data_IF_541182061621
#
_entry.id   IF_541182061621
#
_cell.length_a   1.000
_cell.length_b   1.000
_cell.length_c   1.000
_cell.angle_alpha   90.00
_cell.angle_beta   90.00
_cell.angle_gamma   90.00
#
_symmetry.space_group_name_H-M   'P 1'
#
loop_
_entity.id
_entity.type
_entity.pdbx_description
1 polymer ?
#
# COMPACT_ATOMS: atom_id res chain seq x y z
N UNK A 1 2.77 29.22 11.44
CA UNK A 1 2.57 27.82 10.07
C UNK A 1 3.86 26.99 10.38
N UNK A 2 4.76 27.44 10.14
CA UNK A 2 6.13 26.64 10.68
C UNK A 2 6.41 25.46 11.59
N UNK A 3 5.92 26.38 12.61
CA UNK A 3 5.91 25.58 13.94
C UNK A 3 4.59 24.47 14.48
N UNK A 4 4.08 24.76 13.79
CA UNK A 4 2.82 23.86 13.35
C UNK A 4 3.06 22.47 12.58
N UNK A 5 3.79 22.83 11.17
CA UNK A 5 4.33 21.78 10.58
C UNK A 5 5.40 21.39 11.21
N UNK A 6 6.24 21.67 11.84
CA UNK A 6 7.21 20.75 12.50
C UNK A 6 6.79 20.20 13.61
N UNK A 7 5.54 20.28 14.30
CA UNK A 7 5.03 19.44 15.51
C UNK A 7 4.47 18.48 14.62
N UNK A 8 3.83 18.55 13.43
CA UNK A 8 3.05 17.46 12.84
C UNK A 8 4.12 16.66 12.51
N UNK A 9 5.40 17.32 11.95
CA UNK A 9 6.30 16.58 11.28
C UNK A 9 7.18 15.69 12.46
N UNK A 10 7.24 16.07 13.60
CA UNK A 10 7.81 14.97 14.35
C UNK A 10 6.59 14.13 15.07
N UNK A 11 5.44 14.50 15.09
CA UNK A 11 4.29 13.23 15.37
C UNK A 11 4.12 12.31 14.05
N UNK A 12 4.37 12.85 12.86
CA UNK A 12 3.52 12.43 12.04
C UNK A 12 4.37 11.44 10.82
N UNK A 13 5.74 12.02 10.92
CA UNK A 13 6.82 12.27 10.02
C UNK A 13 6.72 12.90 8.76
N UNK A 14 6.26 12.25 7.59
CA UNK A 14 5.89 13.10 6.23
C UNK A 14 5.06 13.43 5.95
N UNK A 15 4.51 14.83 5.87
CA UNK A 15 3.72 15.67 5.82
C UNK A 15 2.73 16.41 4.76
N UNK A 16 2.53 16.08 3.88
CA UNK A 16 2.00 16.78 2.46
C UNK A 16 0.49 17.67 2.69
N UNK A 17 1.08 18.98 1.89
CA UNK A 17 -0.44 19.76 1.51
C UNK A 17 -0.93 19.23 0.66
N UNK A 18 -2.33 18.93 0.08
CA UNK A 18 -3.07 19.18 -0.48
C UNK A 18 -3.60 20.31 -1.11
N UNK A 19 -3.29 21.51 -1.63
CA UNK A 19 -4.40 22.24 -1.60
C UNK A 19 -5.50 21.65 -2.76
N UNK A 20 -6.26 22.72 -2.87
CA UNK A 20 -7.70 22.56 -3.99
C UNK A 20 -7.94 23.97 -3.51
N UNK A 21 -8.04 24.91 -5.34
CA UNK A 21 -8.30 26.01 -4.95
C UNK A 21 -7.59 27.25 -3.83
N UNK A 22 -8.87 27.62 -3.24
CA UNK A 22 -8.76 28.32 -1.75
C UNK A 22 -8.55 27.84 -0.74
N UNK A 23 -8.66 26.39 -0.96
CA UNK A 23 -8.54 25.48 0.28
C UNK A 23 -7.25 24.97 0.53
N UNK A 24 -6.83 24.77 1.66
CA UNK A 24 -5.41 23.34 1.64
C UNK A 24 -5.73 21.99 2.91
N UNK A 25 -5.92 21.23 2.87
CA UNK A 25 -6.02 20.01 3.60
C UNK A 25 -4.29 19.50 3.92
N UNK A 26 -3.92 19.15 5.26
CA UNK A 26 -2.33 18.51 5.16
C UNK A 26 -2.95 17.27 5.64
N UNK A 27 -1.86 16.72 5.09
CA UNK A 27 -2.17 15.12 5.49
C UNK A 27 -0.85 14.28 5.96
N UNK A 28 -0.70 13.33 6.78
CA UNK A 28 0.15 12.08 6.52
C UNK A 28 0.55 11.38 5.72
N UNK A 29 1.86 10.84 6.03
CA UNK A 29 1.89 9.43 4.62
C UNK A 29 0.97 8.39 5.03
N UNK A 30 0.64 7.45 4.43
CA UNK A 30 -0.48 6.43 4.48
C UNK A 30 0.29 5.17 5.06
N UNK A 31 0.04 4.21 6.14
CA UNK A 31 0.68 3.35 6.80
C UNK A 31 -0.26 1.96 5.72
N UNK A 32 0.29 0.97 5.75
CA UNK A 32 -0.54 -0.12 5.39
C UNK A 32 -1.75 -0.26 5.68
N UNK A 33 -2.16 -0.17 7.01
CA UNK A 33 -3.05 -0.19 7.65
C UNK A 33 -4.70 0.90 7.23
N UNK A 34 -4.01 1.69 6.50
CA UNK A 34 -4.75 2.69 6.01
C UNK A 34 -5.11 2.39 4.73
N UNK A 35 -4.35 1.88 3.81
CA UNK A 35 -4.58 1.01 2.80
C UNK A 35 -5.49 -0.22 2.94
N UNK A 36 -5.11 -1.22 3.85
CA UNK A 36 -5.78 -2.19 3.88
C UNK A 36 -7.64 -1.81 4.15
N UNK A 37 -7.53 -0.80 5.16
CA UNK A 37 -8.98 -0.44 5.02
C UNK A 37 -9.29 0.75 4.13
N UNK A 38 -9.08 1.28 3.16
CA UNK A 38 -9.22 2.21 1.97
C UNK A 38 -9.74 1.16 0.92
N UNK A 39 -8.78 0.04 0.63
CA UNK A 39 -8.99 -0.70 -0.47
C UNK A 39 -10.19 -1.60 0.06
N UNK A 40 -10.83 -1.89 1.66
CA UNK A 40 -11.80 -3.17 1.79
C UNK A 40 -12.65 -2.26 1.38
N UNK A 41 -12.70 -0.49 1.80
CA UNK A 41 -13.85 0.26 1.20
C UNK A 41 -14.44 0.56 0.03
N UNK A 42 -13.13 0.62 -0.93
CA UNK A 42 -13.82 0.48 -2.13
C UNK A 42 -13.70 -1.06 -3.37
N UNK A 43 -13.74 -2.12 -2.54
CA UNK A 43 -13.87 -3.47 -2.61
C UNK A 43 -15.95 -3.54 -1.97
N UNK A 44 -16.53 -2.85 -1.25
CA UNK A 44 -17.40 -3.21 -0.92
C UNK A 44 -18.22 -1.67 -1.58
N UNK A 45 -17.88 -0.31 -2.05
CA UNK A 45 -18.65 1.02 -1.93
C UNK A 45 -18.27 1.66 -2.75
N UNK A 46 -17.38 1.14 -3.80
CA UNK A 46 -16.12 1.90 -4.32
C UNK A 46 -15.40 2.70 -4.30
N UNK A 47 -14.85 3.48 -5.56
CA UNK A 47 -13.74 4.48 -5.37
C UNK A 47 -13.83 5.93 -4.70
N UNK A 48 -15.48 6.17 -4.34
CA UNK A 48 -15.48 7.38 -3.71
C UNK A 48 -15.32 7.10 -2.15
N UNK A 49 -15.67 5.63 -1.90
CA UNK A 49 -14.98 5.55 -0.14
C UNK A 49 -13.93 4.92 -0.08
N UNK A 50 -12.98 4.76 -0.84
CA UNK A 50 -11.80 5.14 -1.05
C UNK A 50 -11.27 6.09 -1.01
N UNK A 51 -11.76 7.25 -1.68
CA UNK A 51 -11.34 8.56 -0.94
C UNK A 51 -11.72 9.13 0.67
N UNK A 52 -13.17 8.92 0.56
CA UNK A 52 -13.43 9.00 2.26
C UNK A 52 -12.67 8.58 3.17
N UNK A 53 -12.34 7.74 2.92
CA UNK A 53 -11.39 6.82 3.74
C UNK A 53 -10.41 6.98 4.47
N UNK A 54 -9.77 7.04 2.67
CA UNK A 54 -8.33 7.53 2.75
C UNK A 54 -7.59 9.31 3.45
N UNK A 55 -8.85 10.09 2.83
CA UNK A 55 -8.92 11.06 3.40
C UNK A 55 -9.35 11.36 4.44
N UNK A 56 -10.28 10.83 5.29
CA UNK A 56 -10.29 11.05 6.77
C UNK A 56 -9.21 9.92 7.67
N UNK A 57 -8.89 9.31 7.26
CA UNK A 57 -7.19 8.40 8.01
C UNK A 57 -6.09 9.01 7.61
N UNK A 58 -5.80 10.55 6.94
CA UNK A 58 -4.86 11.06 6.84
C UNK A 58 -4.83 12.19 7.13
N UNK A 59 -6.07 12.68 7.25
CA UNK A 59 -5.95 14.56 7.38
C UNK A 59 -5.74 14.84 8.32
N UNK A 60 -4.42 15.39 8.87
CA UNK A 60 -4.42 16.02 10.34
C UNK A 60 -4.19 18.04 10.32
N UNK A 61 -5.12 18.37 9.65
CA UNK A 61 -5.35 19.70 10.01
C UNK A 61 -5.53 19.96 8.21
N UNK A 62 -5.79 21.88 8.36
CA UNK A 62 -6.39 22.79 7.02
C UNK A 62 -7.42 23.05 7.53
N UNK A 63 -8.29 22.83 5.91
CA UNK A 63 -9.48 23.14 5.68
C UNK A 63 -10.50 22.13 5.48
N UNK A 64 -11.34 21.67 6.38
CA UNK A 64 -12.24 20.47 6.96
C UNK A 64 -13.07 20.68 5.16
N UNK A 65 -13.79 21.70 4.87
CA UNK A 65 -14.54 21.34 3.98
C UNK A 65 -14.01 20.75 2.69
N UNK A 66 -13.07 20.09 2.45
CA UNK A 66 -12.15 19.59 1.39
C UNK A 66 -12.66 17.99 1.98
N UNK A 67 -13.13 17.74 2.95
CA UNK A 67 -13.71 16.37 3.18
C UNK A 67 -15.35 16.23 3.29
N UNK A 68 -15.74 17.45 3.47
CA UNK A 68 -17.12 17.52 3.76
C UNK A 68 -18.05 18.48 2.74
N UNK A 69 -17.48 18.72 1.92
CA UNK A 69 -17.93 19.29 0.90
C UNK A 69 -17.43 19.04 -0.81
N UNK A 70 -18.65 18.20 -1.66
CA UNK A 70 -18.31 17.38 -2.82
C UNK A 70 -17.67 18.62 -3.86
N UNK A 71 -17.48 19.79 -3.96
CA UNK A 71 -16.67 20.49 -5.04
C UNK A 71 -15.62 20.82 -4.67
N UNK A 72 -14.83 20.34 -3.20
CA UNK A 72 -13.07 20.12 -3.02
C UNK A 72 -13.14 18.79 -2.87
N UNK A 73 -14.01 17.78 -2.15
CA UNK A 73 -13.57 16.58 -2.40
C UNK A 73 -13.38 15.75 -3.01
N UNK A 74 -14.17 16.48 -4.66
CA UNK A 74 -13.92 14.98 -6.12
C UNK A 74 -12.60 15.59 -6.36
N UNK A 75 -11.59 16.82 -6.42
CA UNK A 75 -10.39 16.86 -6.94
C UNK A 75 -9.48 16.20 -5.95
N UNK A 76 -9.83 16.65 -4.71
CA UNK A 76 -8.90 16.35 -3.09
C UNK A 76 -8.86 14.38 -4.00
N UNK A 77 -9.98 13.77 -3.57
CA UNK A 77 -9.82 12.34 -3.53
C UNK A 77 -9.03 11.74 -4.95
N UNK A 78 -8.95 12.28 -6.25
CA UNK A 78 -7.92 12.22 -7.19
C UNK A 78 -6.62 12.38 -7.30
N UNK A 79 -5.98 13.03 -6.51
CA UNK A 79 -4.92 13.28 -6.08
C UNK A 79 -4.48 12.12 -4.92
N UNK A 80 -4.88 11.88 -4.39
CA UNK A 80 -4.62 10.64 -3.27
C UNK A 80 -3.97 9.31 -4.08
N UNK A 81 -4.49 9.11 -5.07
CA UNK A 81 -3.69 8.39 -6.07
C UNK A 81 -2.12 8.32 -6.29
N UNK A 82 -1.83 9.45 -6.03
CA UNK A 82 -0.09 10.08 -5.54
C UNK A 82 0.35 9.45 -4.22
N UNK A 83 -0.01 8.88 -3.45
CA UNK A 83 0.25 8.14 -2.45
C UNK A 83 0.44 6.45 -2.48
N UNK A 84 0.40 6.19 -4.08
CA UNK A 84 0.79 4.80 -4.50
C UNK A 84 1.65 4.69 -5.05
N UNK A 85 3.08 5.97 -5.65
CA UNK A 85 4.09 5.91 -6.07
C UNK A 85 5.49 5.43 -5.44
N UNK A 86 5.44 3.99 -4.97
CA UNK A 86 6.75 3.92 -4.79
C UNK A 86 7.31 2.88 -5.64
N UNK A 87 8.59 3.38 -5.56
CA UNK A 87 9.10 2.37 -6.15
C UNK A 87 9.37 1.04 -5.94
N UNK A 88 9.43 0.61 -7.49
CA UNK A 88 9.21 -1.26 -7.67
C UNK A 88 10.72 -2.01 -7.40
N UNK A 89 10.25 -3.12 -6.53
CA UNK A 89 11.42 -3.56 -6.06
C UNK A 89 12.36 -4.34 -6.65
N UNK A 90 13.54 -4.04 -6.43
CA UNK A 90 14.59 -5.06 -7.24
C UNK A 90 14.76 -6.36 -6.90
N UNK A 91 14.29 -7.04 -8.08
CA UNK A 91 14.21 -8.94 -7.76
C UNK A 91 15.26 -9.62 -8.37
N UNK A 92 16.08 -10.25 -7.96
CA UNK A 92 17.18 -11.29 -8.98
C UNK A 92 16.90 -12.61 -8.19
N UNK A 93 15.99 -13.50 -8.87
CA UNK A 93 15.64 -14.58 -9.17
C UNK A 93 17.37 -15.88 -9.29
N UNK A 94 17.27 -16.66 -8.68
CA UNK A 94 18.20 -17.64 -9.02
C UNK A 94 17.63 -19.01 -8.38
N UNK A 95 18.12 -19.79 -9.38
CA UNK A 95 17.36 -21.44 -9.29
C UNK A 95 15.90 -20.70 -8.42
N UNK A 96 15.53 -21.44 -7.36
CA UNK A 96 14.56 -21.77 -6.50
C UNK A 96 14.64 -20.64 -5.12
N UNK A 97 15.09 -19.30 -5.54
CA UNK A 97 15.05 -18.54 -4.67
C UNK A 97 14.99 -16.90 -5.47
N UNK A 98 14.23 -16.05 -4.72
CA UNK A 98 14.40 -14.53 -5.02
C UNK A 98 14.53 -13.75 -4.30
N UNK A 99 15.38 -13.14 -4.52
CA UNK A 99 16.05 -11.98 -3.37
C UNK A 99 15.63 -10.79 -3.85
N UNK A 100 15.05 -10.05 -3.21
CA UNK A 100 13.98 -8.54 -3.17
C UNK A 100 14.83 -7.48 -2.25
N UNK A 101 14.66 -6.77 -3.07
CA UNK A 101 15.43 -5.55 -2.62
C UNK A 101 14.62 -3.60 -2.60
N UNK A 102 14.41 -3.67 -1.55
CA UNK A 102 13.36 -2.71 -1.42
C UNK A 102 14.18 -1.19 -0.57
N UNK A 103 14.35 0.28 -1.24
CA UNK A 103 15.36 1.01 -0.19
C UNK A 103 16.76 0.27 0.47
N UNK A 104 17.63 -0.51 0.19
CA UNK A 104 18.29 -0.67 0.44
C UNK A 104 18.17 -1.91 1.26
N UNK A 105 16.96 -2.56 2.26
CA UNK A 105 16.65 -3.44 2.94
C UNK A 105 16.66 -4.57 1.54
N UNK A 106 16.96 -5.67 2.30
CA UNK A 106 16.49 -7.45 1.60
C UNK A 106 15.45 -8.50 2.60
N UNK A 107 15.14 -9.29 1.33
CA UNK A 107 14.15 -10.21 2.23
C UNK A 107 14.97 -11.19 0.65
N UNK A 108 15.08 -12.76 1.21
CA UNK A 108 14.95 -13.85 0.72
C UNK A 108 14.02 -14.68 0.54
N UNK A 109 13.18 -15.41 -0.44
CA UNK A 109 12.27 -15.55 -0.61
C UNK A 109 12.42 -17.42 -1.76
N UNK A 110 11.71 -18.18 -1.04
CA UNK A 110 12.04 -19.31 -2.05
C UNK A 110 10.83 -19.41 -3.28
N UNK A 111 10.18 -20.18 -3.91
CA UNK A 111 9.86 -20.17 -5.10
C UNK A 111 8.39 -20.43 -4.43
N UNK A 112 7.45 -19.61 -4.92
CA UNK A 112 6.28 -20.01 -4.70
C UNK A 112 5.22 -21.08 -5.16
N UNK A 113 4.51 -22.00 -4.33
CA UNK A 113 3.84 -22.99 -4.82
C UNK A 113 2.21 -22.96 -4.72
N UNK A 114 1.83 -23.87 -5.25
CA UNK A 114 0.28 -23.48 -5.13
C UNK A 114 -0.92 -23.94 -3.99
N UNK A 115 0.35 -25.07 -3.53
CA UNK A 115 0.17 -24.82 -1.63
C UNK A 115 0.25 -24.28 -0.55
N UNK A 116 1.27 -22.65 -1.71
CA UNK A 116 1.28 -21.76 -0.35
C UNK A 116 0.20 -20.75 -0.50
N UNK A 117 -0.16 -20.31 -1.75
CA UNK A 117 -1.07 -19.50 -2.42
C UNK A 117 -2.66 -19.83 -1.94
N UNK A 118 -2.99 -21.43 -1.88
CA UNK A 118 -4.22 -22.06 -1.47
C UNK A 118 -3.89 -21.48 0.31
N UNK A 119 -2.61 -21.64 1.35
CA UNK A 119 -2.65 -21.76 2.41
C UNK A 119 -2.54 -20.07 2.66
N UNK A 120 -2.39 -19.31 1.85
CA UNK A 120 -2.69 -17.97 2.26
C UNK A 120 -3.74 -17.25 2.22
N UNK A 121 -4.34 -17.77 0.76
CA UNK A 121 -5.69 -17.53 1.13
C UNK A 121 -6.93 -17.95 2.62
N UNK A 122 -6.94 -19.23 2.68
CA UNK A 122 -7.46 -19.85 3.88
C UNK A 122 -7.06 -19.10 5.17
N UNK A 123 -6.17 -17.99 4.89
CA UNK A 123 -5.81 -17.47 6.17
C UNK A 123 -5.90 -16.16 5.88
N UNK A 124 -6.91 -15.69 4.85
CA UNK A 124 -7.99 -14.63 4.31
C UNK A 124 -8.70 -14.59 4.34
N UNK A 125 -9.94 -15.49 4.96
CA UNK A 125 -11.37 -16.05 4.43
C UNK A 125 -12.08 -14.75 4.05
N UNK A 126 -11.91 -13.72 4.92
CA UNK A 126 -12.82 -12.47 4.19
C UNK A 126 -12.39 -11.54 3.20
N UNK A 127 -11.45 -12.34 2.11
CA UNK A 127 -10.51 -11.44 1.19
C UNK A 127 -9.91 -9.90 1.76
N UNK A 128 -9.70 -9.76 2.35
CA UNK A 128 -9.34 -8.33 2.54
C UNK A 128 -7.75 -8.10 2.14
N UNK A 129 -7.78 -6.59 1.61
CA UNK A 129 -6.79 -6.40 0.77
C UNK A 129 -5.47 -7.10 1.48
N UNK A 130 -4.35 -6.91 0.36
CA UNK A 130 -3.26 -7.64 0.92
C UNK A 130 -3.15 -8.33 1.80
N UNK A 131 -3.63 -9.04 2.68
CA UNK A 131 -3.57 -10.35 3.88
C UNK A 131 -3.15 -10.94 3.35
N UNK A 132 -3.85 -11.76 2.15
CA UNK A 132 -3.34 -13.00 1.29
C UNK A 132 -1.51 -13.24 0.88
N UNK A 133 -1.30 -11.58 0.70
CA UNK A 133 0.08 -11.33 0.08
C UNK A 133 1.17 -11.17 1.43
N UNK A 134 0.43 -10.43 2.54
CA UNK A 134 1.25 -10.76 3.76
C UNK A 134 1.44 -12.35 4.13
N UNK A 135 0.26 -13.17 4.11
CA UNK A 135 0.40 -14.52 4.39
C UNK A 135 0.91 -15.47 3.68
N UNK A 136 1.00 -14.69 2.49
CA UNK A 136 2.02 -15.41 1.29
C UNK A 136 3.43 -15.23 1.61
N UNK A 137 4.10 -13.96 2.27
CA UNK A 137 5.20 -13.76 2.19
C UNK A 137 5.88 -14.38 3.91
N UNK A 138 4.93 -14.49 4.56
CA UNK A 138 5.32 -15.40 5.75
C UNK A 138 5.33 -16.65 5.67
N UNK A 139 4.85 -17.10 4.65
CA UNK A 139 5.01 -18.80 4.60
C UNK A 139 6.40 -19.40 3.32
N UNK A 140 6.85 -18.22 2.59
CA UNK A 140 8.02 -17.87 1.56
C UNK A 140 9.46 -17.49 2.11
N UNK A 141 9.08 -16.44 3.21
CA UNK A 141 10.67 -15.96 3.88
C UNK A 141 11.39 -16.79 4.33
N UNK A 142 12.21 -17.00 3.51
CA UNK A 142 13.55 -17.65 4.88
C UNK A 142 14.66 -16.68 4.99
N UNK A 143 14.64 -15.46 4.51
CA UNK A 143 15.66 -14.42 5.47
C UNK A 143 15.10 -13.19 5.32
N UNK A 144 15.20 -12.06 6.12
CA UNK A 144 14.60 -10.68 5.95
C UNK A 144 15.88 -9.84 7.12
N UNK A 145 15.46 -8.27 6.46
CA UNK A 145 16.23 -7.33 7.16
C UNK A 145 14.80 -7.00 8.05
N UNK A 146 15.29 -6.32 9.29
CA UNK A 146 14.47 -5.75 10.60
C UNK A 146 13.70 -4.53 10.34
N UNK A 147 13.70 -4.30 8.95
CA UNK A 147 12.36 -3.28 7.86
C UNK A 147 11.37 -3.95 7.41
N UNK A 148 11.25 -5.42 7.14
CA UNK A 148 10.21 -5.95 6.53
C UNK A 148 9.32 -6.47 8.34
N UNK A 149 9.90 -6.34 9.19
CA UNK A 149 9.34 -6.66 10.53
C UNK A 149 8.24 -5.63 11.26
N UNK A 150 8.30 -4.30 10.87
CA UNK A 150 7.00 -3.75 10.64
C UNK A 150 6.10 -3.70 9.02
N UNK A 151 4.82 -4.05 9.91
CA UNK A 151 3.71 -4.85 8.70
C UNK A 151 3.10 -3.78 8.48
N UNK A 152 3.37 -2.17 9.05
CA UNK A 152 2.59 -0.92 8.55
C UNK A 152 3.76 0.02 7.97
N UNK A 153 4.40 -0.27 7.90
CA UNK A 153 5.26 0.97 6.47
C UNK A 153 5.32 0.20 5.25
N UNK A 154 4.21 1.50 4.72
CA UNK A 154 4.37 0.97 3.33
C UNK A 154 4.78 1.13 2.30
N UNK A 155 6.78 1.99 2.63
CA UNK A 155 7.62 1.85 1.60
C UNK A 155 8.35 0.60 1.49
N UNK A 156 8.13 -0.20 2.46
CA UNK A 156 8.55 -1.38 2.44
C UNK A 156 7.49 -2.49 1.76
N UNK A 157 6.33 -2.56 2.30
CA UNK A 157 5.40 -3.41 2.38
C UNK A 157 4.87 -3.63 1.04
N UNK A 158 4.27 -2.28 0.20
CA UNK A 158 3.31 -1.85 -0.79
C UNK A 158 4.13 -2.40 -1.91
N UNK A 159 5.37 -2.28 -2.50
CA UNK A 159 6.39 -2.84 -2.94
C UNK A 159 6.53 -4.38 -2.87
N UNK A 160 6.67 -4.75 -1.80
CA UNK A 160 7.26 -6.08 -1.47
C UNK A 160 5.75 -6.85 -1.56
N UNK A 161 4.43 -6.43 -1.51
CA UNK A 161 3.25 -7.02 -1.90
C UNK A 161 3.22 -7.24 -3.62
N UNK A 162 3.44 -5.85 -4.41
CA UNK A 162 3.95 -6.11 -6.15
C UNK A 162 4.62 -7.23 -6.19
N UNK A 163 5.76 -7.06 -5.83
CA UNK A 163 6.97 -8.04 -6.33
C UNK A 163 6.52 -9.45 -6.05
N UNK A 164 6.02 -9.95 -4.70
CA UNK A 164 5.23 -11.37 -4.73
C UNK A 164 3.84 -11.63 -5.77
N UNK A 165 3.47 -10.63 -5.79
CA UNK A 165 2.29 -11.24 -7.35
C UNK A 165 2.85 -11.09 -8.49
N UNK A 166 3.99 -10.15 -8.88
CA UNK A 166 4.67 -10.42 -10.42
C UNK A 166 5.51 -11.82 -10.06
N UNK A 167 5.83 -11.99 -8.89
CA UNK A 167 6.43 -13.47 -8.76
C UNK A 167 5.67 -14.96 -8.81
N UNK A 168 4.77 -14.87 -8.68
CA UNK A 168 3.27 -15.72 -9.10
C UNK A 168 3.08 -15.51 -10.39
N UNK A 169 3.61 -14.62 -11.21
CA UNK A 169 3.02 -14.74 -12.48
C UNK A 169 4.25 -14.07 -13.29
N UNK A 170 5.46 -15.08 -13.57
CA UNK A 170 6.37 -14.97 -14.15
C UNK A 170 6.30 -15.42 -15.64
N UNK A 171 5.29 -16.05 -16.36
CA UNK A 171 4.56 -16.52 -17.54
C UNK A 171 3.94 -16.25 -17.65
N UNK A 172 3.46 -15.67 -19.12
CA UNK A 172 1.78 -15.27 -19.87
C UNK A 172 1.28 -16.41 -20.45
N UNK A 173 0.07 -16.89 -19.97
CA UNK A 173 -0.79 -17.77 -21.28
C UNK A 173 -1.51 -17.22 -21.28
N UNK A 174 -1.99 -17.34 -23.06
CA UNK A 174 -3.11 -16.61 -24.12
C UNK A 174 -4.28 -17.84 -24.52
N UNK A 175 -4.82 -18.05 -24.06
CA UNK A 175 -6.00 -18.64 -24.72
C UNK A 175 -6.48 -18.22 -25.81
N UNK A 176 -6.49 -18.83 -26.77
CA UNK A 176 -6.48 -18.68 -28.44
C UNK A 176 -7.54 -19.22 -28.64
N UNK A 177 -8.95 -18.81 -29.28
CA UNK A 177 -9.82 -19.47 -29.93
C UNK A 177 -9.64 -19.88 -31.37
N UNK A 178 -9.73 -20.95 -31.74
CA UNK A 178 -9.60 -21.42 -33.21
C UNK A 178 -10.60 -20.72 -34.13
#
# INVERSE_FOLDING_TARGET
MEQQINEWKEKYGEVYALPVEDKTAYLRAPKMLDFKRAFSAMQKDGDLAFGEVMLEALFIGGDAEIKTDDTYFFPARKELVSFFNYDDAEVNTKGQKSKIIIDGHRCLVRVITRDDIKTAERRNPSGKPFVTQEKLFEAICLEKDDAYNDRNNASVRFPLYQAIEKLQNTKVAILKKL
#
